data_IF_907396670632
#
_entry.id   IF_907396670632
#
_cell.length_a   1.000
_cell.length_b   1.000
_cell.length_c   1.000
_cell.angle_alpha   90.00
_cell.angle_beta   90.00
_cell.angle_gamma   90.00
#
_symmetry.space_group_name_H-M   'P 1'
#
loop_
_entity.id
_entity.type
_entity.pdbx_description
1 polymer ?
#
# COMPACT_ATOMS: atom_id res chain seq x y z
N UNK A 1 -5.02 -9.39 -19.41
CA UNK A 1 -6.36 -9.57 -18.53
C UNK A 1 -6.12 -8.10 -17.45
N UNK A 2 -6.72 -7.20 -17.62
CA UNK A 2 -6.48 -5.93 -16.85
C UNK A 2 -6.98 -6.03 -15.53
N UNK A 3 -5.74 -5.95 -14.61
CA UNK A 3 -6.60 -6.25 -13.33
C UNK A 3 -6.47 -4.39 -12.91
N UNK A 4 -7.71 -5.00 -12.74
CA UNK A 4 -8.20 -3.27 -12.13
C UNK A 4 -8.22 -3.27 -10.55
N UNK A 5 -8.09 -2.29 -9.79
CA UNK A 5 -8.27 -2.15 -8.33
C UNK A 5 -9.69 -1.83 -8.06
N UNK A 6 -10.43 -3.13 -6.76
CA UNK A 6 -11.34 -2.94 -6.39
C UNK A 6 -11.92 -1.44 -5.48
N UNK A 7 -13.19 -0.79 -5.49
CA UNK A 7 -13.00 0.17 -4.70
C UNK A 7 -12.61 0.53 -3.31
N UNK A 8 -12.60 -0.56 -2.60
CA UNK A 8 -11.72 -0.89 -1.37
C UNK A 8 -10.38 -0.50 -1.13
N UNK A 9 -9.66 -0.94 -2.31
CA UNK A 9 -8.24 -0.26 -3.09
C UNK A 9 -8.02 0.95 -2.81
N UNK A 10 -9.57 1.31 -3.67
CA UNK A 10 -9.26 3.17 -4.78
C UNK A 10 -9.47 3.91 -3.20
N UNK A 11 -9.81 3.53 -2.35
CA UNK A 11 -10.41 4.21 -1.13
C UNK A 11 -9.05 4.49 -0.36
N UNK A 12 -7.87 3.73 -0.78
CA UNK A 12 -6.97 3.53 0.27
C UNK A 12 -5.56 4.54 -0.05
N UNK A 13 -5.62 4.39 -1.82
CA UNK A 13 -5.04 5.54 -2.30
C UNK A 13 -4.91 7.17 -1.58
N UNK A 14 -3.59 7.18 -1.65
CA UNK A 14 -3.74 8.80 -1.37
C UNK A 14 -3.62 8.99 0.41
N UNK A 15 -4.34 7.70 1.13
CA UNK A 15 -4.37 7.98 2.31
C UNK A 15 -3.31 8.24 3.35
N UNK A 16 -3.88 8.74 4.37
CA UNK A 16 -2.78 8.81 5.49
C UNK A 16 -2.66 7.26 5.68
N UNK A 17 -1.29 6.36 6.54
CA UNK A 17 -1.05 5.26 6.92
C UNK A 17 -1.12 4.88 7.89
N UNK A 18 -1.80 5.88 8.85
CA UNK A 18 -2.62 5.46 10.08
C UNK A 18 -4.34 4.62 9.90
N UNK A 19 -4.70 4.81 8.43
CA UNK A 19 -5.51 4.53 7.93
C UNK A 19 -5.90 2.79 7.90
N UNK A 20 -6.42 1.86 8.53
CA UNK A 20 -6.56 0.35 8.43
C UNK A 20 -6.50 -0.01 7.10
N UNK A 21 -5.74 -1.36 6.64
CA UNK A 21 -5.72 -1.86 5.90
C UNK A 21 -7.51 -2.55 5.65
N UNK A 22 -7.95 -2.75 4.44
CA UNK A 22 -8.96 -2.93 4.56
C UNK A 22 -9.31 -4.44 4.37
N UNK A 23 -10.39 -5.38 4.52
CA UNK A 23 -10.46 -7.01 5.21
C UNK A 23 -9.52 -7.62 4.44
N UNK A 24 -10.04 -7.38 2.97
CA UNK A 24 -8.82 -8.29 1.87
C UNK A 24 -8.22 -7.94 1.56
N UNK A 25 -7.02 -7.11 2.67
CA UNK A 25 -5.95 -6.42 1.88
C UNK A 25 -4.94 -7.56 2.61
N UNK A 26 -4.45 -7.99 2.46
CA UNK A 26 -2.77 -9.06 3.34
C UNK A 26 -1.24 -8.64 3.48
N UNK A 27 -0.49 -8.17 3.90
CA UNK A 27 0.65 -7.79 4.24
C UNK A 27 1.63 -8.99 3.16
N UNK A 28 2.08 -8.62 2.22
CA UNK A 28 2.66 -9.14 1.49
C UNK A 28 4.20 -9.37 1.59
N UNK A 29 5.07 -8.28 1.95
CA UNK A 29 6.58 -8.10 2.23
C UNK A 29 6.64 -6.73 2.70
N UNK A 30 7.87 -6.59 3.71
CA UNK A 30 8.55 -5.02 4.03
C UNK A 30 9.68 -5.39 2.90
N UNK A 31 9.95 -4.10 2.47
CA UNK A 31 10.95 -3.11 1.64
C UNK A 31 11.38 -2.43 2.38
N UNK A 32 13.02 -2.40 2.12
CA UNK A 32 13.32 -1.65 2.69
C UNK A 32 13.63 -0.39 1.78
N UNK A 33 13.61 1.54 2.26
CA UNK A 33 13.22 2.19 1.20
C UNK A 33 14.94 2.65 1.46
N UNK A 34 15.21 3.34 0.12
CA UNK A 34 16.67 3.82 0.29
C UNK A 34 16.45 5.21 1.34
N UNK A 35 15.74 5.72 2.05
CA UNK A 35 15.60 7.08 2.68
C UNK A 35 15.34 7.24 4.52
N UNK A 36 15.74 5.88 4.72
CA UNK A 36 15.89 4.63 6.09
C UNK A 36 14.06 4.50 6.40
N UNK A 37 13.16 4.97 5.53
CA UNK A 37 12.23 4.42 5.77
C UNK A 37 11.70 2.45 5.56
N UNK A 38 10.34 2.69 5.75
CA UNK A 38 10.33 1.18 5.39
C UNK A 38 8.98 1.39 4.40
N UNK A 39 8.91 0.57 3.42
CA UNK A 39 7.79 -0.02 2.66
C UNK A 39 6.88 -1.60 2.88
N UNK A 40 5.39 -1.76 3.36
CA UNK A 40 5.02 -2.75 3.55
C UNK A 40 4.01 -2.77 1.97
N UNK A 41 4.36 -3.87 1.29
CA UNK A 41 3.38 -4.30 0.78
C UNK A 41 3.03 -5.07 0.64
N UNK A 42 1.30 -4.52 0.53
CA UNK A 42 0.42 -5.14 0.38
C UNK A 42 -0.69 -5.83 -0.66
N UNK A 43 -1.04 -7.06 -1.06
CA UNK A 43 -1.63 -7.81 -1.50
C UNK A 43 -3.43 -8.17 -1.60
N UNK A 44 -4.03 -7.67 -2.06
CA UNK A 44 -5.50 -8.12 -2.17
C UNK A 44 -6.31 -8.89 -2.59
N UNK A 45 -7.00 -9.96 -1.97
CA UNK A 45 -6.98 -11.03 -2.09
C UNK A 45 -8.30 -11.37 -3.50
N UNK A 46 -9.25 -10.01 -2.79
CA UNK A 46 -10.37 -10.01 -4.04
C UNK A 46 -9.80 -9.36 -5.48
N UNK A 47 -9.11 -8.51 -5.39
CA UNK A 47 -8.45 -7.52 -6.67
C UNK A 47 -7.34 -8.25 -7.63
N UNK A 48 -6.67 -8.91 -6.55
CA UNK A 48 -4.92 -9.52 -6.68
C UNK A 48 -3.85 -8.08 -6.85
N UNK A 49 -4.23 -6.63 -6.69
CA UNK A 49 -3.76 -5.80 -6.83
C UNK A 49 -2.78 -5.61 -5.81
N UNK A 50 -1.52 -5.23 -6.23
CA UNK A 50 -0.81 -4.32 -4.93
C UNK A 50 -0.83 -3.46 -4.96
N UNK A 51 -0.52 -3.16 -3.28
CA UNK A 51 -0.67 -1.65 -2.96
C UNK A 51 0.48 -1.33 -2.01
N UNK A 52 1.18 -0.62 -1.71
CA UNK A 52 2.21 -0.04 -0.46
C UNK A 52 1.71 0.93 0.04
N UNK A 53 2.05 0.99 1.51
CA UNK A 53 2.18 1.82 2.61
C UNK A 53 3.76 2.12 2.70
N UNK A 54 4.19 3.36 2.50
CA UNK A 54 5.51 4.21 2.60
C UNK A 54 5.17 4.91 4.06
N UNK A 55 6.29 4.36 4.80
CA UNK A 55 6.37 4.73 6.30
C UNK A 55 7.89 5.40 5.50
N UNK A 56 7.87 6.88 5.75
CA UNK A 56 8.77 7.78 4.99
C UNK A 56 9.43 8.42 6.56
N UNK A 57 10.39 7.90 6.51
CA UNK A 57 10.77 8.00 7.95
C UNK A 57 11.55 9.82 8.59
N UNK A 58 11.49 10.68 7.66
CA UNK A 58 12.36 12.22 8.01
C UNK A 58 10.98 13.05 8.27
N UNK A 59 9.70 13.11 7.58
CA UNK A 59 9.12 14.02 7.74
C UNK A 59 7.77 13.87 6.88
N UNK A 60 7.68 13.14 6.10
CA UNK A 60 6.34 12.60 5.88
C UNK A 60 5.69 11.82 6.41
N UNK A 61 4.34 12.21 6.08
CA UNK A 61 3.36 11.14 6.97
C UNK A 61 3.11 9.61 6.30
N UNK A 62 3.00 8.61 6.75
CA UNK A 62 3.05 7.34 6.59
C UNK A 62 1.98 7.68 5.11
N UNK A 63 1.86 7.01 3.58
CA UNK A 63 0.84 7.31 2.85
C UNK A 63 0.85 5.45 1.99
N UNK A 64 -0.76 5.17 1.81
CA UNK A 64 -1.18 4.49 0.62
C UNK A 64 -0.95 4.45 -0.71
N UNK A 65 0.07 4.20 -1.53
CA UNK A 65 0.35 4.43 -2.95
C UNK A 65 -0.06 3.25 -3.61
N UNK A 66 -0.07 3.04 -5.11
CA UNK A 66 -0.22 2.37 -5.63
C UNK A 66 1.34 1.40 -6.09
N UNK A 67 1.39 0.20 -6.26
CA UNK A 67 2.27 -0.32 -6.51
C UNK A 67 2.81 -0.45 -8.20
N UNK A 68 3.21 -0.02 -8.83
CA UNK A 68 3.67 -0.27 -10.34
C UNK A 68 4.94 -0.85 -9.87
N UNK A 69 4.63 -2.27 -10.55
CA UNK A 69 5.58 -3.13 -11.37
C UNK A 69 6.24 -2.64 -12.93
#
# INVERSE_FOLDING_TARGET
MSRHPCELCMRLIGRPGHVPPHAYLVKAATLATASQGSAHLYRCERCRQAIVLVADGDDGHDQWKRFLT
#
